data_IF_531187925120
#
_entry.id   IF_531187925120
#
_cell.length_a   1.000
_cell.length_b   1.000
_cell.length_c   1.000
_cell.angle_alpha   90.00
_cell.angle_beta   90.00
_cell.angle_gamma   90.00
#
_symmetry.space_group_name_H-M   'P 1'
#
loop_
_entity.id
_entity.type
_entity.pdbx_description
1 polymer ?
#
# COMPACT_ATOMS: atom_id res chain seq x y z
N UNK A 1 -17.86 6.94 7.69
CA UNK A 1 -17.06 6.43 7.90
C UNK A 1 -16.05 6.53 9.46
N UNK A 2 -15.43 7.95 9.57
CA UNK A 2 -14.53 8.10 10.35
C UNK A 2 -15.26 8.39 11.81
N UNK A 3 -16.54 9.34 11.36
CA UNK A 3 -17.45 9.42 12.68
C UNK A 3 -17.85 7.98 13.18
N UNK A 4 -18.12 6.73 12.49
CA UNK A 4 -18.87 5.77 13.45
C UNK A 4 -17.72 5.25 14.23
N UNK A 5 -16.40 4.92 13.36
CA UNK A 5 -14.86 4.82 14.26
C UNK A 5 -14.91 5.37 15.48
N UNK A 6 -14.95 6.86 15.00
CA UNK A 6 -14.99 7.25 16.73
C UNK A 6 -16.26 6.86 17.72
N UNK A 7 -17.67 6.91 17.55
CA UNK A 7 -19.12 6.41 18.05
C UNK A 7 -17.83 4.93 18.64
N UNK A 8 -17.26 3.91 17.76
CA UNK A 8 -17.22 2.88 18.10
C UNK A 8 -16.47 2.90 19.45
N UNK A 9 -14.66 3.10 18.90
CA UNK A 9 -13.54 3.33 19.62
C UNK A 9 -12.66 4.36 18.94
N UNK A 10 -12.39 5.51 19.45
CA UNK A 10 -11.60 6.55 18.92
C UNK A 10 -10.59 6.51 18.99
N UNK A 11 -9.59 4.99 19.72
CA UNK A 11 -7.87 4.23 19.97
C UNK A 11 -7.61 3.57 18.42
N UNK A 12 -9.04 3.63 17.75
CA UNK A 12 -8.51 2.87 16.61
C UNK A 12 -7.95 3.16 15.49
N UNK A 13 -7.12 3.03 14.43
CA UNK A 13 -6.03 2.57 13.64
C UNK A 13 -7.13 3.25 12.33
N UNK A 14 -7.09 3.92 11.51
CA UNK A 14 -7.83 4.33 10.39
C UNK A 14 -6.59 3.64 9.19
N UNK A 15 -6.36 2.30 8.31
CA UNK A 15 -5.40 2.59 7.23
C UNK A 15 -6.23 2.80 6.08
N UNK A 16 -5.64 3.25 4.86
CA UNK A 16 -6.01 3.72 3.63
C UNK A 16 -5.45 4.28 2.77
N UNK A 17 -5.71 4.91 1.27
CA UNK A 17 -4.58 5.09 0.71
C UNK A 17 -4.28 6.84 1.06
N UNK A 18 -3.00 6.98 0.97
CA UNK A 18 -2.27 8.12 1.29
C UNK A 18 -2.91 9.28 0.61
N UNK A 19 -2.72 10.33 0.69
CA UNK A 19 -3.45 11.83 0.30
C UNK A 19 -5.11 11.51 0.35
N UNK A 20 -5.77 10.72 0.56
CA UNK A 20 -7.00 10.73 0.56
C UNK A 20 -8.49 11.34 0.88
N UNK A 21 -9.40 11.63 0.70
CA UNK A 21 -10.30 12.18 1.63
C UNK A 21 -10.76 11.61 2.74
N UNK A 22 -10.47 9.78 2.54
CA UNK A 22 -10.48 9.27 4.40
C UNK A 22 -8.87 9.84 5.06
N UNK A 23 -8.13 10.11 4.57
CA UNK A 23 -6.78 10.34 5.26
C UNK A 23 -7.34 11.98 6.07
N UNK A 24 -7.72 12.94 4.77
CA UNK A 24 -8.23 13.96 5.70
C UNK A 24 -8.90 14.14 6.73
N UNK A 25 -10.17 12.98 6.51
CA UNK A 25 -11.23 13.10 7.35
C UNK A 25 -10.83 12.40 8.72
N UNK A 26 -10.15 11.33 8.63
CA UNK A 26 -9.48 11.28 10.20
C UNK A 26 -8.54 12.08 10.80
N UNK A 27 -7.87 12.80 9.89
CA UNK A 27 -7.17 13.93 10.70
C UNK A 27 -7.71 15.15 11.39
N UNK A 28 -9.00 15.33 10.92
CA UNK A 28 -9.64 16.74 10.98
C UNK A 28 -10.64 15.76 12.01
N UNK A 29 -10.60 14.67 12.44
CA UNK A 29 -11.67 13.61 13.40
C UNK A 29 -10.43 13.59 14.60
N UNK A 30 -9.24 13.52 14.46
CA UNK A 30 -8.06 13.02 15.51
C UNK A 30 -8.18 11.51 15.61
N UNK A 31 -8.53 10.72 14.20
CA UNK A 31 -8.81 9.44 14.27
C UNK A 31 -7.04 9.29 13.95
N UNK A 32 -6.02 8.38 14.22
CA UNK A 32 -4.71 8.02 13.90
C UNK A 32 -5.30 7.39 12.40
N UNK A 33 -3.98 7.75 11.34
CA UNK A 33 -3.88 7.00 10.32
C UNK A 33 -3.32 6.60 9.64
N UNK A 34 -3.08 5.21 9.39
CA UNK A 34 -1.71 4.78 8.46
C UNK A 34 -2.00 4.53 7.02
N UNK A 35 -0.57 4.94 5.92
CA UNK A 35 -1.28 5.29 4.56
C UNK A 35 -0.86 3.54 4.50
N UNK A 36 -1.53 3.30 3.55
CA UNK A 36 -1.04 2.13 2.87
C UNK A 36 -1.14 1.99 1.27
N UNK A 37 0.23 1.47 0.65
CA UNK A 37 0.66 1.00 -0.48
C UNK A 37 0.14 -0.23 -1.25
N UNK A 38 0.36 -0.40 -2.55
CA UNK A 38 -0.56 -1.50 -3.12
C UNK A 38 0.58 -2.13 -3.76
N UNK A 39 1.58 -3.25 -3.37
CA UNK A 39 2.82 -3.89 -4.37
C UNK A 39 2.06 -4.46 -5.96
N UNK A 40 0.83 -5.03 -5.99
CA UNK A 40 0.45 -5.51 -7.18
C UNK A 40 -0.69 -4.84 -7.92
N UNK A 41 -0.53 -3.39 -7.41
CA UNK A 41 -1.93 -2.67 -8.25
C UNK A 41 -0.67 -1.43 -9.09
N UNK A 42 -1.16 -1.18 -10.93
CA UNK A 42 -0.53 -0.13 -10.87
C UNK A 42 -0.95 1.30 -10.50
N UNK A 43 -0.21 2.25 -10.79
CA UNK A 43 -0.90 3.80 -10.12
C UNK A 43 -1.09 4.59 -10.94
N UNK A 44 -1.25 5.76 -11.44
CA UNK A 44 -1.67 7.04 -12.05
C UNK A 44 -0.62 7.72 -11.62
N UNK A 45 0.25 8.94 -12.26
CA UNK A 45 0.78 10.13 -11.77
C UNK A 45 0.88 10.49 -10.62
N UNK A 46 -1.20 11.03 -10.21
CA UNK A 46 -1.07 11.24 -9.05
C UNK A 46 -1.38 10.44 -7.71
N UNK A 47 -1.00 9.36 -8.00
CA UNK A 47 -0.86 8.74 -6.78
C UNK A 47 -2.30 8.01 -6.43
N UNK A 48 -3.42 7.74 -7.19
CA UNK A 48 -4.01 6.93 -7.52
C UNK A 48 -4.45 5.48 -7.83
N UNK A 49 -5.09 4.56 -7.97
CA UNK A 49 -4.55 3.47 -8.64
C UNK A 49 -5.54 3.46 -9.63
N UNK A 50 -4.69 2.46 -10.38
CA UNK A 50 -5.42 2.03 -11.65
C UNK A 50 -6.83 1.45 -11.68
N UNK A 51 -7.76 2.21 -12.24
CA UNK A 51 -8.93 0.78 -11.69
C UNK A 51 -8.68 -0.64 -12.19
N UNK A 52 -9.32 -1.51 -11.43
CA UNK A 52 -8.92 -2.66 -11.76
C UNK A 52 -9.65 -3.36 -13.34
N UNK A 53 -10.13 -2.47 -14.12
CA UNK A 53 -11.35 -3.23 -14.91
C UNK A 53 -9.85 -2.45 -16.38
N UNK A 54 -9.07 -1.92 -16.15
CA UNK A 54 -8.11 -1.71 -17.42
C UNK A 54 -7.25 -2.47 -17.36
N UNK A 55 -6.38 -2.43 -18.38
CA UNK A 55 -5.82 -3.41 -18.54
C UNK A 55 -4.43 -2.90 -17.89
N UNK A 56 -3.03 -3.36 -17.73
CA UNK A 56 -2.62 -3.75 -16.50
C UNK A 56 -2.66 -2.81 -15.09
N UNK A 57 -3.87 -2.94 -14.77
CA UNK A 57 -4.00 -2.53 -13.30
C UNK A 57 -3.67 -3.27 -12.44
N UNK A 58 -3.31 -4.69 -12.76
CA UNK A 58 -2.61 -5.77 -11.29
C UNK A 58 -1.39 -6.09 -11.77
N UNK A 59 -0.65 -6.47 -11.38
CA UNK A 59 0.68 -6.64 -11.23
C UNK A 59 1.01 -8.24 -11.07
N UNK A 60 1.02 -9.10 -11.78
CA UNK A 60 1.39 -10.49 -11.84
C UNK A 60 2.85 -11.16 -11.42
N UNK A 61 3.84 -10.14 -11.76
CA UNK A 61 5.19 -10.17 -12.08
C UNK A 61 5.73 -10.36 -10.24
N UNK A 62 5.85 -11.74 -9.54
CA UNK A 62 6.84 -11.88 -8.41
C UNK A 62 7.66 -11.49 -8.15
N UNK A 63 8.64 -11.33 -8.99
CA UNK A 63 9.82 -10.45 -9.14
C UNK A 63 9.79 -9.03 -8.74
N UNK A 64 8.95 -8.46 -9.65
CA UNK A 64 9.07 -7.24 -9.90
C UNK A 64 8.14 -6.74 -8.66
N UNK A 65 6.93 -6.90 -8.18
CA UNK A 65 6.53 -6.97 -6.56
C UNK A 65 7.07 -6.90 -5.81
N UNK A 66 8.14 -8.09 -5.88
CA UNK A 66 9.26 -7.77 -4.30
C UNK A 66 10.08 -6.72 -4.27
N UNK A 67 10.51 -6.83 -5.83
CA UNK A 67 11.56 -4.80 -5.95
C UNK A 67 11.02 -4.16 -5.62
N UNK A 68 9.62 -3.86 -5.90
CA UNK A 68 9.10 -2.33 -6.00
C UNK A 68 8.32 -2.47 -3.96
N UNK A 69 8.09 -3.40 -3.53
CA UNK A 69 8.09 -4.00 -2.34
C UNK A 69 9.35 -2.94 -1.10
N UNK A 70 10.20 -3.22 -1.59
CA UNK A 70 11.21 -2.72 -1.68
C UNK A 70 11.72 -1.62 -1.23
N UNK A 71 11.69 -1.27 -2.29
CA UNK A 71 11.07 0.55 -3.21
C UNK A 71 10.73 1.33 -2.01
N UNK A 72 9.43 1.32 -2.34
CA UNK A 72 8.28 1.67 -1.07
C UNK A 72 8.76 1.60 0.23
N UNK A 73 9.36 0.57 1.06
CA UNK A 73 9.74 0.60 1.94
C UNK A 73 10.90 1.34 2.19
N UNK A 74 12.24 1.83 1.80
CA UNK A 74 12.82 2.69 1.55
C UNK A 74 12.50 3.85 1.05
N UNK A 75 11.59 4.17 0.63
CA UNK A 75 10.99 6.30 -0.09
C UNK A 75 11.50 5.85 -0.95
N UNK A 76 11.86 4.64 -1.86
CA UNK A 76 12.36 4.80 -3.39
C UNK A 76 11.06 5.34 -4.88
N UNK A 77 11.66 6.03 -5.47
CA UNK A 77 10.26 6.31 -6.80
C UNK A 77 10.13 4.80 -7.29
N UNK A 78 8.98 4.46 -7.62
CA UNK A 78 8.37 3.27 -8.29
C UNK A 78 7.45 4.28 -9.48
N UNK A 79 7.28 3.34 -10.52
CA UNK A 79 7.31 3.91 -12.31
C UNK A 79 5.36 3.77 -11.77
N UNK A 80 4.78 4.57 -12.50
CA UNK A 80 2.97 4.99 -12.88
C UNK A 80 2.84 4.38 -13.83
N UNK A 81 1.55 4.43 -14.60
CA UNK A 81 1.16 3.59 -15.64
C UNK A 81 1.24 4.22 -17.09
N UNK A 82 2.04 5.58 -16.77
CA UNK A 82 2.46 6.28 -17.65
C UNK A 82 3.60 6.28 -17.99
N UNK A 83 4.53 5.90 -17.03
CA UNK A 83 6.31 5.85 -17.07
C UNK A 83 6.48 6.62 -15.75
N UNK A 84 6.09 7.61 -15.77
CA UNK A 84 6.48 8.60 -14.86
C UNK A 84 6.84 8.10 -13.52
N UNK A 85 8.33 8.65 -13.20
CA UNK A 85 8.74 7.99 -11.64
C UNK A 85 7.31 8.94 -10.49
N UNK A 86 6.65 7.88 -9.23
CA UNK A 86 5.86 8.19 -8.01
C UNK A 86 6.81 7.92 -7.27
N UNK A 87 6.69 8.88 -6.07
CA UNK A 87 6.99 8.47 -4.90
C UNK A 87 5.58 8.40 -3.71
N UNK A 88 5.87 7.22 -3.17
CA UNK A 88 5.07 6.93 -1.92
C UNK A 88 5.24 6.75 -1.09
N UNK A 89 4.59 7.08 -0.03
CA UNK A 89 4.92 6.96 1.79
C UNK A 89 3.96 5.96 2.07
N UNK A 90 4.47 5.63 2.52
CA UNK A 90 2.99 4.18 3.23
C UNK A 90 3.69 3.44 4.51
N UNK A 91 2.87 3.09 5.04
CA UNK A 91 3.08 2.54 6.74
C UNK A 91 2.76 0.98 6.55
N UNK A 92 2.07 0.31 5.73
CA UNK A 92 1.23 -0.85 5.21
C UNK A 92 1.45 -0.99 3.50
N UNK A 93 1.86 -2.33 3.26
CA UNK A 93 1.71 -2.80 2.25
C UNK A 93 0.98 -3.84 1.59
N UNK A 94 -0.27 -3.48 0.98
CA UNK A 94 -1.30 -4.59 0.21
C UNK A 94 -0.79 -5.15 -0.45
N UNK A 95 -1.21 -6.50 -0.11
CA UNK A 95 -0.97 -7.66 -1.00
C UNK A 95 -2.22 -8.44 -1.20
N UNK A 96 -3.11 -8.48 -2.59
CA UNK A 96 -4.27 -9.44 -3.00
C UNK A 96 -3.45 -11.23 -2.95
N UNK A 97 -4.39 -11.32 -1.95
CA UNK A 97 -5.02 -12.86 -1.55
C UNK A 97 -5.96 -13.64 -2.59
N UNK A 98 -6.66 -13.04 -3.55
CA UNK A 98 -7.23 -13.62 -4.28
C UNK A 98 -7.12 -13.82 -5.61
N UNK A 99 -5.41 -14.35 -5.58
CA UNK A 99 -5.32 -15.08 -7.27
C UNK A 99 -3.77 -15.70 -6.95
N UNK A 100 -3.72 -16.85 -7.77
CA UNK A 100 -3.21 -18.27 -7.68
C UNK A 100 -1.60 -17.64 -7.55
N UNK A 101 -1.24 -16.91 -7.63
CA UNK A 101 0.24 -16.19 -7.50
C UNK A 101 0.52 -15.14 -6.39
N UNK A 102 -0.89 -15.27 -5.89
CA UNK A 102 -0.45 -14.45 -4.45
C UNK A 102 0.38 -15.29 -3.00
N UNK A 103 0.36 -16.52 -3.05
CA UNK A 103 1.59 -17.36 -2.25
C UNK A 103 3.15 -16.99 -2.88
N UNK A 104 3.38 -17.10 -3.73
CA UNK A 104 4.11 -16.78 -4.35
C UNK A 104 5.19 -15.18 -4.38
N UNK A 105 4.25 -14.59 -4.82
CA UNK A 105 4.25 -12.65 -4.49
C UNK A 105 4.65 -12.77 -2.86
N UNK A 106 3.82 -12.95 -2.11
CA UNK A 106 3.67 -12.83 -0.89
C UNK A 106 5.40 -13.57 -0.16
N UNK A 107 5.32 -14.58 -0.75
CA UNK A 107 6.84 -15.74 -0.19
C UNK A 107 8.03 -14.56 -0.61
N UNK A 108 8.03 -13.93 -1.50
CA UNK A 108 9.38 -13.55 -2.50
C UNK A 108 9.07 -11.93 -1.75
N UNK A 109 8.19 -11.11 -1.66
CA UNK A 109 8.40 -9.93 -1.12
C UNK A 109 8.54 -9.95 0.30
N UNK A 110 8.12 -11.16 1.58
CA UNK A 110 8.97 -11.35 2.77
C UNK A 110 10.71 -11.95 2.81
N UNK A 111 10.83 -12.53 1.91
CA UNK A 111 12.04 -12.55 1.72
C UNK A 111 12.97 -11.66 0.86
N UNK A 112 12.59 -10.67 0.18
CA UNK A 112 13.04 -9.80 -0.49
C UNK A 112 13.39 -8.33 1.41
N UNK A 113 12.21 -8.20 1.47
CA UNK A 113 12.21 -7.40 2.50
C UNK A 113 12.82 -7.75 3.75
N UNK A 114 13.45 -8.94 4.44
CA UNK A 114 14.14 -9.59 5.11
C UNK A 114 15.38 -9.12 4.82
N UNK A 115 15.87 -9.54 3.42
CA UNK A 115 17.11 -9.87 2.72
C UNK A 115 17.60 -8.15 2.97
N UNK A 116 16.88 -7.27 2.30
CA UNK A 116 16.93 -5.39 2.54
C UNK A 116 17.21 -5.13 4.68
N UNK A 117 16.97 -5.92 5.33
CA UNK A 117 17.11 -5.37 6.52
C UNK A 117 15.78 -4.96 7.19
N UNK A 118 14.49 -4.96 6.37
CA UNK A 118 13.36 -4.69 6.59
C UNK A 118 12.57 -5.35 8.08
N UNK A 119 11.97 -4.89 8.91
CA UNK A 119 11.43 -5.40 10.33
C UNK A 119 10.20 -5.18 9.76
N UNK A 120 9.38 -6.86 9.57
CA UNK A 120 7.98 -6.59 9.34
C UNK A 120 7.17 -6.56 10.64
N UNK A 121 6.09 -6.01 11.33
CA UNK A 121 5.93 -5.27 12.34
C UNK A 121 3.77 -5.02 12.21
N UNK A 122 3.16 -5.37 13.08
CA UNK A 122 2.25 -4.62 12.89
C UNK A 122 2.34 -3.01 12.71
N UNK A 123 1.09 -2.01 11.98
CA UNK A 123 1.57 -0.80 12.33
C UNK A 123 0.39 -0.13 12.86
N UNK A 124 0.12 -0.94 14.01
CA UNK A 124 -0.90 -0.43 15.27
C UNK A 124 -0.80 -1.75 16.13
N UNK A 125 -0.97 -0.95 17.43
CA UNK A 125 -0.30 -1.68 18.81
C UNK A 125 -1.86 -2.32 19.05
#
# INVERSE_FOLDING_TARGET
MVKGIRDVEASLTLLGLPDSEMARAADRAGIAFASEAFVDRAYKPDGTLVPRNEPGAVISDVKGTAQRAVMLVKGQTITADDGSELHITAQSLCVHGDNAEAAAILGALRARLKEAGVVIAPFAA
#
